data_IF_099873721473
#
_entry.id   IF_099873721473
#
_cell.length_a   1.000
_cell.length_b   1.000
_cell.length_c   1.000
_cell.angle_alpha   90.00
_cell.angle_beta   90.00
_cell.angle_gamma   90.00
#
_symmetry.space_group_name_H-M   'P 1'
#
loop_
_entity.id
_entity.type
_entity.pdbx_description
1 polymer ?
#
# COMPACT_ATOMS: atom_id res chain seq x y z
N UNK A 1 4.84 -10.17 11.50
CA UNK A 1 2.97 -9.51 11.56
C UNK A 1 3.92 -8.07 10.76
N UNK A 2 3.16 -7.55 9.60
CA UNK A 2 3.28 -5.94 9.26
C UNK A 2 2.07 -5.22 9.35
N UNK A 3 1.74 -3.73 9.04
CA UNK A 3 1.21 -2.88 8.40
C UNK A 3 1.48 -2.52 7.41
N UNK A 4 0.96 -2.76 5.80
CA UNK A 4 1.20 -2.19 4.26
C UNK A 4 -0.42 -1.09 3.97
N UNK A 5 0.56 0.31 3.98
CA UNK A 5 -0.20 1.53 3.93
C UNK A 5 0.08 1.87 2.21
N UNK A 6 0.21 1.48 1.20
CA UNK A 6 0.06 1.69 -0.40
C UNK A 6 0.06 3.41 -0.29
N UNK A 7 -0.93 3.85 0.36
CA UNK A 7 -1.67 5.77 0.58
C UNK A 7 -0.39 6.37 0.88
N UNK A 8 0.84 5.40 2.23
CA UNK A 8 1.06 7.05 2.30
C UNK A 8 2.20 6.73 1.46
N UNK A 9 3.15 5.98 1.23
CA UNK A 9 3.97 5.83 -0.35
C UNK A 9 3.42 6.77 -1.11
N UNK A 10 2.30 6.92 -2.02
CA UNK A 10 1.41 7.21 -3.06
C UNK A 10 1.42 8.51 -2.33
N UNK A 11 0.80 8.96 -1.17
CA UNK A 11 0.64 10.36 -0.67
C UNK A 11 2.14 11.15 -0.61
N UNK A 12 2.94 10.75 -0.16
CA UNK A 12 4.56 11.24 0.12
C UNK A 12 5.27 11.50 -1.94
N UNK A 13 4.05 10.53 -2.78
CA UNK A 13 5.72 10.63 -4.08
C UNK A 13 4.28 10.46 -5.09
N UNK A 14 3.50 11.45 -4.98
CA UNK A 14 2.36 11.43 -5.77
C UNK A 14 2.27 12.14 -7.37
N UNK A 15 3.73 12.62 -7.40
CA UNK A 15 4.53 13.29 -8.61
C UNK A 15 5.35 11.67 -9.85
N UNK A 16 5.19 11.19 -8.98
CA UNK A 16 6.56 9.56 -9.50
C UNK A 16 5.82 8.45 -9.32
N UNK A 17 4.64 8.55 -8.35
CA UNK A 17 3.54 6.95 -7.83
C UNK A 17 2.06 6.66 -8.63
N UNK A 18 1.67 6.68 -9.16
CA UNK A 18 0.06 6.71 -10.15
C UNK A 18 -0.45 6.44 -9.07
N UNK A 19 -2.21 7.10 -9.09
CA UNK A 19 -3.31 6.54 -8.32
C UNK A 19 -3.32 5.42 -8.46
N UNK A 20 -3.47 4.80 -9.73
CA UNK A 20 -3.91 3.86 -10.36
C UNK A 20 -3.13 2.29 -9.66
N UNK A 21 -2.00 2.35 -9.83
CA UNK A 21 -1.12 1.47 -9.05
C UNK A 21 -1.27 1.18 -7.79
N UNK A 22 -1.16 2.44 -6.95
CA UNK A 22 -1.72 2.50 -5.50
C UNK A 22 -3.11 1.83 -5.05
N UNK A 23 -4.03 1.97 -6.47
CA UNK A 23 -5.38 1.28 -6.00
C UNK A 23 -5.54 0.20 -7.04
N UNK A 24 -4.82 -0.41 -7.35
CA UNK A 24 -5.00 -1.95 -8.17
C UNK A 24 -5.92 -1.98 -9.11
N UNK A 25 -5.84 -0.85 -9.56
CA UNK A 25 -6.20 -0.22 -10.87
C UNK A 25 -5.44 -1.26 -12.60
N UNK A 26 -5.95 -1.16 -13.13
CA UNK A 26 -5.33 -0.80 -14.88
C UNK A 26 -4.38 0.20 -14.66
N UNK A 27 -2.69 0.04 -15.12
CA UNK A 27 -1.52 0.55 -15.40
C UNK A 27 -0.67 -0.47 -15.81
N UNK A 28 0.41 0.33 -16.27
CA UNK A 28 1.49 0.36 -17.14
C UNK A 28 2.51 -0.56 -16.48
N UNK A 29 2.50 -1.01 -14.86
CA UNK A 29 3.49 -1.13 -14.04
C UNK A 29 4.36 -0.83 -13.75
N UNK A 30 5.37 -0.98 -13.12
CA UNK A 30 6.72 -0.25 -12.28
C UNK A 30 7.49 -2.14 -12.69
N UNK A 31 8.56 -2.31 -13.08
CA UNK A 31 9.56 -3.15 -13.28
C UNK A 31 10.61 -2.99 -12.19
N UNK A 32 10.49 -3.88 -11.41
CA UNK A 32 12.19 -3.69 -10.66
C UNK A 32 13.24 -3.99 -10.96
N UNK A 33 14.14 -2.99 -10.78
CA UNK A 33 15.42 -2.86 -11.12
C UNK A 33 16.83 -3.98 -10.45
N UNK A 34 15.88 -4.85 -9.62
CA UNK A 34 17.05 -5.90 -8.84
C UNK A 34 17.06 -6.94 -9.24
N UNK A 35 15.46 -7.39 -9.68
CA UNK A 35 14.51 -8.66 -9.70
C UNK A 35 14.20 -8.59 -11.20
N UNK A 36 14.25 -7.79 -12.39
CA UNK A 36 13.30 -7.44 -13.74
C UNK A 36 11.92 -7.83 -13.12
N UNK A 37 11.39 -8.29 -12.11
CA UNK A 37 9.97 -8.64 -11.74
C UNK A 37 8.71 -7.12 -12.46
N UNK A 38 7.52 -7.47 -12.70
CA UNK A 38 6.94 -6.52 -12.69
C UNK A 38 5.85 -6.46 -12.42
N UNK A 39 5.53 -5.45 -10.94
CA UNK A 39 4.77 -5.60 -10.38
C UNK A 39 3.63 -4.53 -10.84
N UNK A 40 2.64 -4.82 -10.99
CA UNK A 40 0.89 -3.98 -11.37
C UNK A 40 0.24 -3.73 -10.43
N UNK A 41 0.62 -3.68 -8.91
CA UNK A 41 0.19 -3.24 -7.73
C UNK A 41 1.21 -2.43 -7.00
N UNK A 42 1.45 -1.50 -6.37
CA UNK A 42 2.34 -0.82 -4.53
C UNK A 42 2.30 -1.93 -3.95
N UNK A 43 1.20 -2.34 -3.36
CA UNK A 43 0.82 -3.27 -2.38
C UNK A 43 1.67 -4.60 -2.76
N UNK A 44 2.23 -5.12 -3.96
CA UNK A 44 2.80 -6.47 -4.47
C UNK A 44 3.90 -6.54 -4.21
N UNK A 45 4.64 -4.83 -4.87
CA UNK A 45 5.96 -4.39 -4.85
C UNK A 45 6.43 -4.32 -3.09
N UNK A 46 5.31 -3.71 -2.53
CA UNK A 46 6.22 -3.48 -1.02
C UNK A 46 5.97 -4.84 -0.17
N UNK A 47 4.95 -5.83 -0.03
CA UNK A 47 5.46 -7.15 0.42
C UNK A 47 6.39 -7.98 -0.43
N UNK A 48 7.04 -7.83 -1.49
CA UNK A 48 8.10 -8.50 -2.07
C UNK A 48 9.66 -7.91 -1.61
N UNK A 49 9.33 -6.65 -1.71
CA UNK A 49 10.58 -6.01 -0.51
C UNK A 49 10.64 -6.38 0.61
N UNK A 50 10.03 -6.70 1.19
CA UNK A 50 9.97 -7.15 1.99
C UNK A 50 10.63 -8.87 2.11
N UNK A 51 10.05 -9.24 1.37
CA UNK A 51 10.61 -11.11 1.35
C UNK A 51 12.12 -10.92 0.81
N UNK A 52 12.15 -9.50 0.10
CA UNK A 52 13.54 -9.63 -0.39
C UNK A 52 14.76 -9.55 0.53
N UNK A 53 14.36 -8.37 1.57
CA UNK A 53 14.94 -7.90 2.78
C UNK A 53 15.02 -9.19 3.73
N UNK A 54 14.18 -9.74 4.32
CA UNK A 54 13.88 -11.08 5.24
C UNK A 54 14.96 -11.98 4.31
N UNK A 55 15.15 -12.18 2.85
CA UNK A 55 16.23 -13.18 2.76
C UNK A 55 17.65 -12.99 2.82
N UNK A 56 17.97 -11.36 2.78
CA UNK A 56 19.05 -10.72 2.35
C UNK A 56 19.50 -11.02 3.89
N UNK A 57 18.73 -11.34 5.21
CA UNK A 57 18.99 -11.91 6.16
C UNK A 57 18.77 -12.50 6.94
N UNK A 58 18.68 -13.63 5.86
CA UNK A 58 18.87 -15.36 5.64
C UNK A 58 17.29 -15.92 6.90
N UNK A 59 15.89 -15.43 6.37
CA UNK A 59 14.31 -15.46 7.12
C UNK A 59 14.26 -16.11 6.07
N UNK A 60 14.27 -17.04 5.52
CA UNK A 60 13.38 -17.11 4.29
C UNK A 60 12.06 -18.21 4.50
N UNK A 61 12.22 -18.61 5.72
CA UNK A 61 11.06 -19.51 5.96
C UNK A 61 10.10 -18.88 7.21
N UNK A 62 10.17 -17.59 7.20
CA UNK A 62 9.34 -16.70 8.10
C UNK A 62 7.60 -16.33 7.58
N UNK A 63 6.76 -16.69 7.85
CA UNK A 63 5.10 -16.27 7.62
C UNK A 63 5.29 -14.90 7.46
N UNK A 64 4.97 -14.25 6.34
CA UNK A 64 4.71 -12.76 6.44
C UNK A 64 3.37 -12.42 6.42
N UNK A 65 2.37 -11.45 7.34
CA UNK A 65 0.84 -11.50 7.41
C UNK A 65 0.61 -10.14 7.57
N UNK A 66 -0.07 -9.63 6.91
CA UNK A 66 -0.30 -8.18 6.58
C UNK A 66 -1.33 -8.27 8.10
N UNK A 67 -1.12 -7.06 8.76
CA UNK A 67 -1.92 -6.78 9.99
C UNK A 67 -2.99 -6.02 9.99
N UNK A 68 -2.65 -4.66 9.41
CA UNK A 68 -3.13 -3.68 9.18
C UNK A 68 -2.70 -3.19 7.16
N UNK A 69 -3.88 -2.83 6.86
CA UNK A 69 -4.02 -1.90 5.50
C UNK A 69 -5.43 -1.17 5.23
N UNK A 70 -5.21 0.24 4.85
CA UNK A 70 -6.78 1.15 4.79
C UNK A 70 -6.23 2.45 3.76
N UNK A 71 -6.83 2.38 3.30
CA UNK A 71 -7.14 4.02 1.75
C UNK A 71 -8.66 5.21 2.88
N UNK A 72 -7.62 5.62 3.33
CA UNK A 72 -8.71 6.90 3.81
C UNK A 72 -9.45 7.50 2.94
N UNK A 73 -11.10 7.43 3.44
CA UNK A 73 -12.40 7.94 2.76
C UNK A 73 -12.23 9.26 2.96
N UNK A 74 -12.90 10.40 1.89
CA UNK A 74 -13.21 11.78 2.54
C UNK A 74 -14.55 11.44 3.69
N UNK A 75 -14.14 12.52 4.54
CA UNK A 75 -14.89 12.56 5.71
C UNK A 75 -16.38 13.41 4.96
N UNK A 76 -17.15 12.51 4.54
CA UNK A 76 -18.54 13.01 4.43
C UNK A 76 -19.25 13.88 5.74
N UNK A 77 -19.17 15.18 5.68
CA UNK A 77 -19.88 15.42 6.53
C UNK A 77 -21.43 15.31 6.98
N UNK A 78 -21.54 14.47 8.34
CA UNK A 78 -22.52 14.07 8.86
C UNK A 78 -22.68 14.16 10.72
N UNK A 79 -21.96 15.12 10.67
CA UNK A 79 -21.98 15.52 12.53
C UNK A 79 -22.69 17.01 12.76
N UNK A 80 -23.40 17.34 11.95
CA UNK A 80 -24.65 18.31 12.30
C UNK A 80 -26.11 17.67 12.30
N UNK A 81 -26.42 16.85 13.10
CA UNK A 81 -27.68 16.27 13.37
C UNK A 81 -28.20 15.25 14.17
N UNK A 82 -27.55 16.24 15.68
CA UNK A 82 -27.75 15.31 16.74
C UNK A 82 -27.61 16.27 17.92
N UNK A 83 -27.50 17.59 17.65
CA UNK A 83 -27.16 18.73 18.38
C UNK A 83 -29.08 20.04 18.08
N UNK A 84 -29.85 19.04 18.58
CA UNK A 84 -31.08 19.57 18.68
C UNK A 84 -32.22 18.84 18.71
N UNK A 85 -32.33 18.03 20.03
CA UNK A 85 -33.39 17.64 20.85
C UNK A 85 -33.33 17.66 22.44
N UNK A 86 -33.19 18.81 22.85
CA UNK A 86 -33.20 18.80 24.57
C UNK A 86 -35.52 18.63 24.02
#
# INVERSE_FOLDING_TARGET
MLNAYPFFAYAANADKISLDYALFRDNHGVVDSGNDLKYSSLFDAQIDAIFTAMSAVQYNNVLVTVSKTRWPLPETLTRSDQSSRM
#
